data_IF_082256959275
#
_entry.id   IF_082256959275
#
_cell.length_a   1.000
_cell.length_b   1.000
_cell.length_c   1.000
_cell.angle_alpha   90.00
_cell.angle_beta   90.00
_cell.angle_gamma   90.00
#
_symmetry.space_group_name_H-M   'P 1'
#
loop_
_entity.id
_entity.type
_entity.pdbx_description
1 polymer ?
#
# COMPACT_ATOMS: atom_id res chain seq x y z
N UNK A 1 -1.91 1.59 0.78
CA UNK A 1 -2.56 0.80 1.83
C UNK A 1 -1.09 -0.17 2.84
N UNK A 2 -1.51 -0.81 3.33
CA UNK A 2 -1.02 -2.03 4.38
C UNK A 2 -1.24 -2.80 4.82
N UNK A 3 -0.28 -3.79 5.14
CA UNK A 3 -0.86 -5.50 5.65
C UNK A 3 -0.92 -5.10 7.02
N UNK A 4 -1.44 -6.79 7.91
CA UNK A 4 -1.47 -6.64 9.29
C UNK A 4 0.13 -6.04 9.72
N UNK A 5 1.20 -6.35 9.34
CA UNK A 5 2.69 -6.20 9.95
C UNK A 5 2.67 -5.07 9.39
N UNK A 6 2.29 -3.69 9.00
CA UNK A 6 2.75 -2.28 8.26
C UNK A 6 3.19 -2.90 7.07
N UNK A 7 3.29 -3.49 6.37
CA UNK A 7 4.33 -3.55 5.25
C UNK A 7 3.65 -3.09 4.31
N UNK A 8 4.66 -2.19 3.26
CA UNK A 8 3.15 -1.73 2.07
C UNK A 8 3.25 -2.13 1.37
N UNK A 9 1.80 -1.99 0.75
CA UNK A 9 1.35 -2.71 -0.82
C UNK A 9 2.01 -2.08 -1.83
N UNK A 10 2.54 -3.11 -2.77
CA UNK A 10 3.24 -2.22 -3.76
C UNK A 10 2.57 -3.08 -5.31
N UNK A 11 2.26 -1.67 -5.99
CA UNK A 11 1.76 -1.75 -6.86
C UNK A 11 1.93 -2.76 -8.42
N UNK A 12 4.16 -3.00 -8.37
CA UNK A 12 4.44 -3.27 -9.27
C UNK A 12 4.54 -5.17 -9.09
N UNK A 13 4.19 -5.49 -7.80
CA UNK A 13 4.17 -6.92 -7.15
C UNK A 13 2.79 -7.83 -7.43
N UNK A 14 2.60 -8.65 -7.97
CA UNK A 14 1.68 -9.50 -8.28
C UNK A 14 0.77 -9.95 -7.48
N UNK A 15 -0.58 -10.58 -6.95
CA UNK A 15 -1.38 -10.75 -6.26
C UNK A 15 -1.37 -10.44 -5.01
N UNK A 16 -1.74 -11.23 -3.62
CA UNK A 16 -1.92 -11.22 -2.38
C UNK A 16 -1.06 -11.14 -1.25
N UNK A 17 0.02 -12.37 -2.03
CA UNK A 17 1.77 -12.73 -1.16
C UNK A 17 2.55 -11.92 -0.69
N UNK A 18 3.38 -11.92 0.08
CA UNK A 18 4.21 -11.14 0.30
C UNK A 18 5.46 -11.77 -0.30
N UNK A 19 6.51 -10.79 -1.12
CA UNK A 19 7.44 -10.91 -1.64
C UNK A 19 8.74 -10.49 -1.44
N UNK A 20 9.95 -11.02 -1.25
CA UNK A 20 11.21 -9.90 -0.88
C UNK A 20 11.93 -9.37 -2.27
N UNK A 21 11.83 -7.97 -2.65
CA UNK A 21 12.18 -7.70 -3.72
C UNK A 21 13.32 -6.86 -3.28
N UNK A 22 14.48 -6.94 -4.25
CA UNK A 22 15.40 -6.07 -4.42
C UNK A 22 15.16 -4.51 -5.22
N UNK A 23 15.40 -3.60 -4.29
CA UNK A 23 14.55 -2.27 -4.25
C UNK A 23 15.62 -1.09 -4.14
N UNK A 24 15.72 -0.17 -4.78
CA UNK A 24 16.29 0.51 -5.28
C UNK A 24 16.19 2.11 -4.68
N UNK A 25 14.84 2.20 -4.30
CA UNK A 25 14.32 3.22 -3.41
C UNK A 25 12.73 2.75 -4.25
N UNK A 26 11.81 4.07 -3.03
CA UNK A 26 10.49 3.93 -3.57
C UNK A 26 9.34 3.52 -2.29
N UNK A 27 8.47 2.77 -2.60
CA UNK A 27 7.48 2.29 -1.72
C UNK A 27 7.78 0.96 -0.76
N UNK A 28 8.21 1.89 0.32
CA UNK A 28 8.93 0.60 1.22
C UNK A 28 10.71 0.78 1.23
N UNK A 29 10.77 1.93 0.73
CA UNK A 29 12.34 1.77 0.97
C UNK A 29 13.06 3.17 0.61
N UNK A 30 13.28 3.84 1.73
CA UNK A 30 14.14 5.45 1.37
C UNK A 30 15.70 5.01 1.25
N UNK A 31 16.12 5.04 0.15
CA UNK A 31 17.75 5.23 0.23
C UNK A 31 18.50 6.44 0.69
N UNK A 32 19.77 5.63 1.72
CA UNK A 32 20.56 6.88 2.32
C UNK A 32 21.36 7.23 1.17
N UNK A 33 22.06 6.40 0.24
CA UNK A 33 23.09 7.19 -0.78
C UNK A 33 22.56 6.59 -1.87
N UNK A 34 23.13 7.62 -2.73
CA UNK A 34 23.29 6.69 -4.46
C UNK A 34 23.81 5.41 -4.58
N UNK A 35 23.17 4.82 -5.32
CA UNK A 35 23.38 2.85 -5.56
C UNK A 35 23.41 2.19 -5.15
N UNK A 36 22.39 3.09 -3.30
CA UNK A 36 22.48 1.49 -2.08
C UNK A 36 20.95 0.69 -2.45
N UNK A 37 21.04 -0.27 -2.27
CA UNK A 37 19.68 -1.04 -2.86
C UNK A 37 19.93 -2.16 -1.68
N UNK A 38 18.49 -2.39 -1.00
CA UNK A 38 17.90 -3.31 0.04
C UNK A 38 16.99 -3.69 -0.74
N UNK A 39 16.92 -5.70 0.21
CA UNK A 39 15.86 -6.38 -0.26
C UNK A 39 14.93 -6.40 0.97
N UNK A 40 13.82 -6.14 0.58
CA UNK A 40 12.95 -5.75 1.27
C UNK A 40 11.52 -6.43 0.91
N UNK A 41 10.97 -7.12 2.15
CA UNK A 41 9.62 -7.72 2.16
C UNK A 41 8.62 -6.89 2.38
N UNK A 42 7.92 -7.09 1.20
CA UNK A 42 6.17 -5.87 0.20
C UNK A 42 5.12 -7.31 0.36
N UNK A 43 3.79 -6.71 0.46
CA UNK A 43 2.79 -6.84 -0.17
C UNK A 43 2.73 -6.76 -1.41
N UNK A 44 2.18 -7.81 -1.88
CA UNK A 44 1.78 -7.93 -3.29
C UNK A 44 -0.17 -6.60 -3.30
N UNK A 45 -0.04 -6.41 -4.86
CA UNK A 45 -1.20 -4.96 -5.00
C UNK A 45 -2.39 -5.74 -4.68
N UNK A 46 -2.64 -7.22 -4.39
CA UNK A 46 -4.06 -7.36 -4.40
C UNK A 46 -4.77 -7.19 -3.40
N UNK A 47 -5.89 -6.49 -3.10
CA UNK A 47 -6.70 -6.60 -1.60
C UNK A 47 -7.07 -7.79 -0.82
N UNK A 48 -6.77 -8.54 -0.10
CA UNK A 48 -6.76 -9.50 0.80
C UNK A 48 -7.27 -9.22 2.30
N UNK A 49 -7.83 -10.59 3.17
CA UNK A 49 -8.07 -10.01 4.16
C UNK A 49 -6.92 -10.01 5.16
N UNK A 50 -5.61 -9.95 4.88
CA UNK A 50 -4.57 -9.24 6.09
C UNK A 50 -4.51 -8.23 5.39
N UNK A 51 -5.02 -7.31 4.63
CA UNK A 51 -4.81 -6.02 4.66
C UNK A 51 -5.44 -5.16 5.39
N UNK A 52 -4.51 -4.27 6.19
CA UNK A 52 -4.84 -3.60 7.68
C UNK A 52 -5.56 -2.32 6.97
N UNK A 53 -4.91 -1.32 5.78
CA UNK A 53 -5.09 -0.14 5.40
C UNK A 53 -5.15 0.10 3.68
N UNK A 54 -6.48 0.42 3.23
CA UNK A 54 -6.87 1.19 2.32
C UNK A 54 -6.25 2.54 2.26
N UNK A 55 -5.63 2.94 0.89
CA UNK A 55 -5.63 4.22 0.36
C UNK A 55 -6.52 4.56 -0.84
N UNK A 56 -7.35 5.44 -0.52
CA UNK A 56 -8.30 5.79 -1.39
C UNK A 56 -8.10 7.23 -1.86
N UNK A 57 -8.73 7.45 -3.19
CA UNK A 57 -9.11 8.79 -3.97
C UNK A 57 -10.67 8.91 -4.06
N UNK A 58 -10.82 9.78 -4.22
CA UNK A 58 -12.00 10.31 -4.91
C UNK A 58 -12.37 10.94 -5.80
N UNK A 59 -12.85 10.19 -6.87
CA UNK A 59 -12.71 10.29 -8.18
C UNK A 59 -14.06 10.83 -8.95
N UNK A 60 -15.20 10.68 -8.47
CA UNK A 60 -16.56 11.83 -8.10
C UNK A 60 -16.98 11.79 -7.26
N UNK A 61 -18.09 12.44 -7.29
CA UNK A 61 -18.86 13.00 -6.00
C UNK A 61 -20.41 12.46 -6.61
N UNK A 62 -21.45 11.51 -5.38
CA UNK A 62 -22.53 11.47 -5.77
C UNK A 62 -23.30 12.59 -5.79
N UNK A 63 -24.76 11.63 -4.94
CA UNK A 63 -25.57 12.83 -4.44
C UNK A 63 -25.49 13.06 -2.80
N UNK A 64 -25.20 12.21 -2.00
CA UNK A 64 -24.89 12.29 -0.63
C UNK A 64 -23.30 12.65 -0.91
N UNK A 65 -22.98 13.95 0.35
CA UNK A 65 -21.90 14.56 1.03
C UNK A 65 -20.78 13.32 1.98
N UNK A 66 -19.64 13.33 1.30
CA UNK A 66 -18.88 12.30 1.88
C UNK A 66 -18.41 12.13 3.17
N UNK A 67 -18.82 13.17 3.81
CA UNK A 67 -18.95 13.34 5.40
C UNK A 67 -20.06 12.70 6.19
N UNK A 68 -20.99 12.37 5.36
CA UNK A 68 -22.04 11.72 5.91
C UNK A 68 -21.84 10.13 6.05
N UNK A 69 -21.41 10.09 5.08
CA UNK A 69 -21.02 8.69 4.20
C UNK A 69 -20.20 7.90 5.13
N UNK A 70 -19.08 9.01 5.54
CA UNK A 70 -18.02 8.70 6.80
C UNK A 70 -18.27 8.77 7.74
N UNK A 71 -19.81 9.35 8.33
CA UNK A 71 -20.03 9.39 9.79
C UNK A 71 -20.62 7.88 10.42
N UNK A 72 -19.66 7.11 11.13
CA UNK A 72 -19.53 6.77 11.86
C UNK A 72 -19.17 5.49 12.12
N UNK A 73 -17.83 5.20 12.91
CA UNK A 73 -18.26 4.43 14.32
C UNK A 73 -17.18 5.68 15.38
#
# INVERSE_FOLDING_TARGET
GSDDAGRPMRADVSGSNLRSVLLTGGTGYDPSRDGERRRVTVRGSEVSDATRQINAKITGRGDEPVEELLESE
#
